data_IF_305693686710
#
_entry.id   IF_305693686710
#
_cell.length_a   1.000
_cell.length_b   1.000
_cell.length_c   1.000
_cell.angle_alpha   90.00
_cell.angle_beta   90.00
_cell.angle_gamma   90.00
#
_symmetry.space_group_name_H-M   'P 1'
#
loop_
_entity.id
_entity.type
_entity.pdbx_description
1 polymer ?
#
# COMPACT_ATOMS: atom_id res chain seq x y z
N UNK A 1 -29.50 -8.28 17.62
CA UNK A 1 -28.80 -7.84 16.52
C UNK A 1 -27.62 -6.39 16.71
N UNK A 2 -26.50 -7.01 16.52
CA UNK A 2 -25.78 -6.25 16.75
C UNK A 2 -25.23 -5.23 15.85
N UNK A 3 -25.27 -3.72 16.61
CA UNK A 3 -24.87 -2.25 15.92
C UNK A 3 -23.35 -2.16 15.12
N UNK A 4 -23.94 -2.35 13.78
CA UNK A 4 -22.13 -2.67 13.32
C UNK A 4 -21.79 -1.45 13.45
N UNK A 5 -20.54 -1.04 14.19
CA UNK A 5 -19.90 0.33 14.45
C UNK A 5 -19.42 0.63 13.21
N UNK A 6 -20.40 2.28 12.78
CA UNK A 6 -20.19 3.01 11.80
C UNK A 6 -18.90 3.99 11.47
N UNK A 7 -17.52 3.17 12.03
CA UNK A 7 -16.21 3.27 11.92
C UNK A 7 -15.47 2.47 11.14
N UNK A 8 -15.40 1.57 10.24
CA UNK A 8 -14.96 0.98 9.44
C UNK A 8 -13.81 1.08 8.47
N UNK A 9 -12.85 1.70 8.78
CA UNK A 9 -11.52 2.03 8.12
C UNK A 9 -10.74 0.80 7.72
N UNK A 10 -11.20 0.76 6.21
CA UNK A 10 -10.92 -0.26 5.58
C UNK A 10 -9.97 -0.46 5.04
N UNK A 11 -9.21 -1.80 5.53
CA UNK A 11 -7.67 -2.43 5.31
C UNK A 11 -7.05 -2.27 4.25
N UNK A 12 -5.46 -2.44 4.37
CA UNK A 12 -5.02 -2.02 3.10
C UNK A 12 -5.01 -2.83 2.09
N UNK A 13 -5.51 -4.18 1.71
CA UNK A 13 -5.57 -5.41 1.42
C UNK A 13 -6.67 -4.63 0.58
N UNK A 14 -7.86 -4.17 1.09
CA UNK A 14 -9.29 -3.97 0.87
C UNK A 14 -9.19 -2.98 -0.28
N UNK A 15 -7.96 -1.63 0.34
CA UNK A 15 -7.73 -0.47 -0.25
C UNK A 15 -7.34 -0.99 -1.72
N UNK A 16 -6.22 -1.65 -1.96
CA UNK A 16 -5.60 -2.16 -3.08
C UNK A 16 -6.43 -2.87 -3.95
N UNK A 17 -7.14 -4.11 -3.90
CA UNK A 17 -7.96 -4.16 -4.28
C UNK A 17 -9.10 -3.61 -4.97
N UNK A 18 -9.80 -2.54 -3.99
CA UNK A 18 -10.20 -1.38 -4.38
C UNK A 18 -9.66 -0.75 -5.43
N UNK A 19 -8.26 -0.27 -5.86
CA UNK A 19 -7.80 0.60 -6.45
C UNK A 19 -7.98 -0.44 -7.98
N UNK A 20 -7.42 -1.52 -7.59
CA UNK A 20 -7.18 -2.63 -9.10
C UNK A 20 -9.09 -2.39 -9.62
N UNK A 21 -10.12 -2.44 -9.06
CA UNK A 21 -11.40 -2.49 -9.32
C UNK A 21 -11.91 -1.00 -10.50
N UNK A 22 -11.02 -0.07 -9.70
CA UNK A 22 -11.35 1.65 -10.13
C UNK A 22 -10.41 1.19 -11.54
N UNK A 23 -8.90 0.99 -11.45
CA UNK A 23 -8.40 0.67 -12.33
C UNK A 23 -8.57 0.28 -13.66
N UNK A 24 -9.25 -1.38 -13.74
CA UNK A 24 -9.84 -2.19 -14.50
C UNK A 24 -11.04 -0.99 -14.95
N UNK A 25 -12.24 -1.00 -13.84
CA UNK A 25 -13.21 0.39 -14.42
C UNK A 25 -13.02 0.84 -15.46
N UNK A 26 -11.16 2.43 -14.96
CA UNK A 26 -10.81 2.85 -16.43
C UNK A 26 -10.42 2.46 -17.74
N UNK A 27 -9.98 1.01 -17.31
CA UNK A 27 -8.95 0.75 -18.33
C UNK A 27 -10.33 0.23 -19.87
N UNK A 28 -11.19 -0.27 -19.16
CA UNK A 28 -12.58 -0.63 -19.91
C UNK A 28 -13.59 0.22 -20.73
N UNK A 29 -13.02 1.54 -20.53
CA UNK A 29 -13.78 2.60 -21.01
C UNK A 29 -15.37 2.69 -21.41
N UNK A 30 -15.70 1.82 -20.84
CA UNK A 30 -17.40 1.56 -21.19
C UNK A 30 -18.30 2.80 -19.68
N UNK A 31 -17.15 3.57 -19.67
CA UNK A 31 -17.90 4.60 -18.32
C UNK A 31 -18.36 5.55 -19.01
N UNK A 32 -19.10 6.60 -18.60
CA UNK A 32 -19.69 8.14 -19.16
C UNK A 32 -18.84 9.10 -17.90
N UNK A 33 -18.66 10.33 -19.13
CA UNK A 33 -17.74 11.27 -18.22
C UNK A 33 -17.61 11.60 -16.61
N UNK A 34 -18.76 11.72 -16.02
CA UNK A 34 -19.01 11.28 -14.86
C UNK A 34 -18.60 10.09 -13.67
N UNK A 35 -18.41 9.56 -14.23
CA UNK A 35 -18.03 8.12 -13.68
C UNK A 35 -16.97 7.87 -13.88
N UNK A 36 -16.25 8.13 -14.99
CA UNK A 36 -14.97 8.38 -14.88
C UNK A 36 -14.18 9.11 -14.11
N UNK A 37 -14.89 10.71 -14.09
CA UNK A 37 -14.36 10.99 -12.86
C UNK A 37 -14.24 10.74 -11.52
N UNK A 38 -15.19 10.28 -11.49
CA UNK A 38 -15.81 9.77 -10.12
C UNK A 38 -14.31 8.71 -9.97
N UNK A 39 -14.53 7.35 -10.45
CA UNK A 39 -13.52 6.41 -10.18
C UNK A 39 -12.31 7.16 -10.35
N UNK A 40 -11.13 7.81 -11.12
CA UNK A 40 -10.49 8.63 -10.92
C UNK A 40 -10.25 9.79 -9.10
N UNK A 41 -11.34 10.30 -8.78
CA UNK A 41 -11.09 10.76 -7.51
C UNK A 41 -11.28 9.42 -6.53
N UNK A 42 -11.99 8.08 -6.88
CA UNK A 42 -11.53 7.58 -6.01
C UNK A 42 -10.23 6.50 -5.71
N UNK A 43 -9.55 6.44 -6.94
CA UNK A 43 -8.48 5.86 -7.08
C UNK A 43 -7.43 6.61 -6.62
N UNK A 44 -7.48 7.97 -6.83
CA UNK A 44 -6.57 9.01 -6.34
C UNK A 44 -6.44 9.20 -4.56
N UNK A 45 -7.38 8.73 -3.61
CA UNK A 45 -7.68 8.34 -2.66
C UNK A 45 -7.09 7.19 -1.79
N UNK A 46 -7.50 5.92 -2.44
CA UNK A 46 -7.04 4.59 -2.54
C UNK A 46 -5.26 5.02 -2.23
N UNK A 47 -4.79 5.18 -3.23
CA UNK A 47 -3.73 5.69 -3.57
C UNK A 47 -3.14 6.26 -2.10
N UNK A 48 -3.59 7.39 -2.28
CA UNK A 48 -3.12 8.25 -0.73
C UNK A 48 -3.23 7.40 0.62
N UNK A 49 -4.20 6.49 0.40
CA UNK A 49 -4.64 5.86 1.94
C UNK A 49 -3.22 4.62 1.67
N UNK A 50 -3.04 3.89 0.54
CA UNK A 50 -2.28 3.23 0.37
C UNK A 50 -0.65 3.33 1.13
N UNK A 51 -0.81 4.14 0.14
CA UNK A 51 1.14 4.97 0.66
C UNK A 51 1.39 5.58 2.05
N UNK A 52 0.31 6.00 2.61
CA UNK A 52 0.14 6.46 4.07
C UNK A 52 0.30 4.89 4.87
N UNK A 53 -0.02 4.10 4.59
CA UNK A 53 -0.33 2.87 5.78
C UNK A 53 1.07 2.28 5.11
N UNK A 54 1.64 2.36 4.31
CA UNK A 54 2.60 1.64 3.83
C UNK A 54 4.04 2.69 4.43
N UNK A 55 4.01 3.86 4.94
CA UNK A 55 4.77 4.93 5.21
C UNK A 55 4.22 4.84 6.66
N UNK A 56 3.79 4.21 7.58
CA UNK A 56 3.58 4.01 8.94
C UNK A 56 4.02 2.58 9.22
N UNK A 57 4.19 1.74 8.10
CA UNK A 57 4.28 0.26 8.86
C UNK A 57 5.73 0.70 8.90
N UNK A 58 6.52 1.61 7.49
CA UNK A 58 8.11 1.44 7.33
C UNK A 58 8.43 2.33 8.56
N UNK A 59 7.84 3.39 9.16
CA UNK A 59 8.96 4.19 10.32
C UNK A 59 8.29 3.42 11.77
N UNK A 60 7.64 2.36 11.45
CA UNK A 60 7.29 1.06 12.63
C UNK A 60 8.16 0.02 12.77
N UNK A 61 9.24 -0.39 11.60
CA UNK A 61 9.92 -1.13 11.10
C UNK A 61 11.17 -0.39 11.71
N UNK A 62 11.47 1.03 11.12
CA UNK A 62 12.38 1.47 11.52
C UNK A 62 12.86 1.96 13.09
N UNK A 63 11.98 2.17 14.23
CA UNK A 63 11.86 1.72 15.16
C UNK A 63 12.21 0.66 16.07
N UNK A 64 11.31 -0.25 15.44
CA UNK A 64 12.05 -1.89 15.78
C UNK A 64 13.59 -1.99 14.88
N UNK A 65 14.32 -1.90 14.64
CA UNK A 65 15.48 -2.20 13.87
C UNK A 65 16.18 -1.21 14.64
N UNK A 66 15.87 -0.09 15.64
CA UNK A 66 16.84 0.83 16.47
C UNK A 66 16.94 0.21 17.83
N UNK A 67 18.35 -0.05 17.93
CA UNK A 67 18.98 -0.46 19.57
C UNK A 67 18.34 0.63 20.92
N UNK A 68 19.08 0.23 22.17
CA UNK A 68 18.64 1.09 22.86
C UNK A 68 20.01 2.44 22.64
N UNK A 69 20.79 2.60 21.76
CA UNK A 69 22.21 3.32 21.24
C UNK A 69 21.33 3.97 20.03
N UNK A 70 20.77 3.37 19.57
CA UNK A 70 19.83 4.37 18.20
C UNK A 70 20.06 3.91 16.83
N UNK A 71 20.92 2.55 16.95
CA UNK A 71 21.60 2.24 16.00
C UNK A 71 20.85 1.32 14.89
N UNK A 72 20.87 1.52 13.68
CA UNK A 72 20.58 0.66 13.08
C UNK A 72 20.61 -1.13 13.15
N UNK A 73 19.97 -2.15 13.01
CA UNK A 73 20.22 -3.59 12.88
C UNK A 73 20.33 -3.80 11.25
N UNK A 74 20.94 -3.25 11.10
CA UNK A 74 21.28 -3.72 9.33
C UNK A 74 22.67 -5.23 9.54
N UNK A 75 21.51 -6.15 8.39
CA UNK A 75 22.25 -7.33 8.41
C UNK A 75 22.55 -6.73 6.42
N UNK A 76 24.17 -7.10 6.45
CA UNK A 76 24.93 -7.34 5.15
C UNK A 76 23.88 -8.14 4.34
N UNK A 77 23.51 -7.31 3.14
CA UNK A 77 23.02 -8.50 2.13
C UNK A 77 23.96 -9.48 1.99
N UNK A 78 23.59 -10.75 2.29
CA UNK A 78 24.67 -11.75 1.60
C UNK A 78 24.90 -11.41 0.04
N UNK A 79 25.99 -10.86 -0.64
CA UNK A 79 26.71 -11.14 -1.76
C UNK A 79 26.26 -12.64 -1.77
N UNK A 80 25.06 -13.15 -2.82
CA UNK A 80 25.04 -14.22 -3.79
C UNK A 80 26.73 -14.28 -4.51
N UNK A 81 27.80 -14.70 -4.50
CA UNK A 81 28.39 -15.32 -4.75
C UNK A 81 28.32 -15.34 -6.41
N UNK A 82 28.10 -14.67 -7.41
CA UNK A 82 27.95 -15.37 -8.55
C UNK A 82 29.05 -15.80 -9.34
N UNK A 83 28.96 -17.31 -9.38
CA UNK A 83 29.69 -18.18 -9.94
C UNK A 83 29.89 -18.01 -11.34
N UNK A 84 30.94 -16.96 -11.28
CA UNK A 84 31.79 -15.98 -12.90
C UNK A 84 32.04 -17.44 -13.21
N UNK A 85 31.33 -17.94 -14.22
CA UNK A 85 32.17 -18.73 -15.34
C UNK A 85 33.51 -18.84 -15.38
N UNK A 86 34.04 -19.93 -15.22
CA UNK A 86 35.13 -20.24 -16.21
C UNK A 86 35.33 -21.42 -17.33
#
# INVERSE_FOLDING_TARGET
MAKKDTNQQISFEEALKRLEEVLDSLEHGNLTLEEAVQAFEEGVKLVRFCHAKLDEVERRVELLLKDEDGRFFTRPFPEEEGEGGS
#
